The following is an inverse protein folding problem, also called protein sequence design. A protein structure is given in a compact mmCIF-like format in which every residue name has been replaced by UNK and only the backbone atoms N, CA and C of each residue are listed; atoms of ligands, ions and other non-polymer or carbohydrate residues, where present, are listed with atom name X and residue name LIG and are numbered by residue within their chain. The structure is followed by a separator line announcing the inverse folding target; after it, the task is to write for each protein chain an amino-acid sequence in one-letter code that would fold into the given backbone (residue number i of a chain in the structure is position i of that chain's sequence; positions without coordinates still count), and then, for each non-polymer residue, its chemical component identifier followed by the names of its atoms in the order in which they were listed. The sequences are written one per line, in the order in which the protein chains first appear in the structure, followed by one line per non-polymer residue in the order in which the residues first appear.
data_IF_632847256186
#
_entry.id   IF_632847256186
#
_cell.length_a   1.000
_cell.length_b   1.000
_cell.length_c   1.000
_cell.angle_alpha   90.00
_cell.angle_beta   90.00
_cell.angle_gamma   90.00
#
_symmetry.space_group_name_H-M   'P 1'
#
loop_
_entity.id
_entity.type
_entity.pdbx_description
1 polymer ?
2 non-polymer ?
3 non-polymer ?
4 water ?
#
# COMPACT_ATOMS: atom_id res chain seq x y z
N UNK A 5 2.20 -20.34 -3.76
CA UNK A 5 2.05 -21.46 -4.74
C UNK A 5 2.83 -21.13 -6.01
N UNK A 6 3.59 -22.10 -6.52
CA UNK A 6 4.52 -21.88 -7.63
C UNK A 6 3.90 -21.22 -8.87
N UNK A 7 2.68 -21.61 -9.21
CA UNK A 7 1.97 -20.99 -10.33
C UNK A 7 1.83 -19.48 -10.10
N UNK A 8 1.22 -19.12 -8.97
CA UNK A 8 1.03 -17.71 -8.62
C UNK A 8 2.34 -16.95 -8.54
N UNK A 9 3.35 -17.55 -7.90
CA UNK A 9 4.63 -16.87 -7.74
C UNK A 9 5.34 -16.66 -9.07
N UNK A 10 5.26 -17.64 -9.97
CA UNK A 10 5.81 -17.53 -11.32
C UNK A 10 5.19 -16.31 -12.01
N UNK A 11 3.86 -16.20 -11.92
CA UNK A 11 3.13 -15.08 -12.48
C UNK A 11 3.57 -13.73 -11.89
N UNK A 12 3.59 -13.66 -10.57
CA UNK A 12 3.90 -12.41 -9.87
C UNK A 12 5.37 -12.02 -10.04
N UNK A 13 6.26 -13.02 -10.11
CA UNK A 13 7.69 -12.73 -10.29
C UNK A 13 8.09 -12.28 -11.69
N UNK A 14 7.27 -12.57 -12.71
CA UNK A 14 7.57 -12.08 -14.05
C UNK A 14 7.30 -10.58 -14.18
N UNK A 15 6.64 -10.01 -13.17
CA UNK A 15 6.30 -8.59 -13.19
C UNK A 15 7.40 -7.69 -12.66
N UNK A 16 8.47 -8.29 -12.13
CA UNK A 16 9.60 -7.56 -11.54
C UNK A 16 10.59 -7.04 -12.58
N UNK A 17 10.70 -5.72 -12.74
CA UNK A 17 11.62 -5.17 -13.74
C UNK A 17 13.07 -5.29 -13.28
N UNK A 18 14.00 -5.17 -14.23
CA UNK A 18 15.44 -5.21 -13.93
C UNK A 18 15.81 -3.99 -13.06
N UNK A 19 16.72 -4.18 -12.11
CA UNK A 19 17.31 -3.05 -11.39
C UNK A 19 18.56 -2.53 -12.14
N UNK A 20 18.99 -1.32 -11.79
CA UNK A 20 20.34 -0.79 -12.10
C UNK A 20 21.37 -1.91 -11.98
N UNK A 21 22.27 -2.00 -12.96
CA UNK A 21 23.37 -2.97 -12.93
C UNK A 21 24.13 -2.98 -11.57
N UNK A 22 24.28 -1.79 -10.99
CA UNK A 22 25.01 -1.62 -9.74
C UNK A 22 24.24 -2.27 -8.60
N UNK A 23 22.91 -2.14 -8.64
CA UNK A 23 22.02 -2.76 -7.66
C UNK A 23 21.98 -4.28 -7.80
N UNK A 24 22.00 -4.77 -9.02
CA UNK A 24 22.04 -6.22 -9.25
C UNK A 24 23.36 -6.83 -8.75
N UNK A 25 24.46 -6.08 -8.87
CA UNK A 25 25.74 -6.52 -8.31
C UNK A 25 25.68 -6.53 -6.77
N UNK A 26 25.01 -5.53 -6.19
CA UNK A 26 24.80 -5.54 -4.75
C UNK A 26 24.08 -6.82 -4.29
N UNK A 27 23.09 -7.23 -5.05
CA UNK A 27 22.33 -8.44 -4.74
C UNK A 27 23.28 -9.67 -4.74
N UNK A 28 24.19 -9.72 -5.71
CA UNK A 28 25.17 -10.82 -5.81
C UNK A 28 26.18 -10.79 -4.66
N UNK A 29 26.65 -9.60 -4.30
CA UNK A 29 27.54 -9.38 -3.16
C UNK A 29 26.91 -9.87 -1.83
N UNK A 30 25.64 -9.57 -1.63
CA UNK A 30 24.89 -9.98 -0.44
C UNK A 30 24.80 -11.50 -0.35
N UNK A 31 24.55 -12.15 -1.48
CA UNK A 31 24.51 -13.62 -1.52
C UNK A 31 25.88 -14.21 -1.23
N UNK A 32 26.89 -13.70 -1.93
CA UNK A 32 28.28 -14.10 -1.74
C UNK A 32 28.77 -13.92 -0.31
N UNK A 33 28.42 -12.81 0.32
CA UNK A 33 28.89 -12.51 1.67
C UNK A 33 27.91 -12.92 2.76
N UNK A 34 26.89 -13.70 2.38
CA UNK A 34 25.84 -14.17 3.30
C UNK A 34 25.21 -13.04 4.12
N UNK A 35 24.92 -11.94 3.43
CA UNK A 35 24.21 -10.81 4.00
C UNK A 35 22.75 -10.94 3.57
N UNK A 36 21.83 -11.23 4.52
CA UNK A 36 20.42 -11.30 4.14
C UNK A 36 19.90 -10.01 3.49
N UNK A 37 19.12 -10.15 2.43
CA UNK A 37 18.36 -9.04 1.89
C UNK A 37 17.00 -9.57 1.51
N UNK A 38 16.05 -8.67 1.33
CA UNK A 38 14.70 -9.08 1.03
C UNK A 38 14.66 -9.74 -0.34
N UNK A 39 13.76 -10.71 -0.51
CA UNK A 39 13.61 -11.37 -1.83
C UNK A 39 13.03 -10.35 -2.81
N UNK A 40 13.31 -10.53 -4.09
CA UNK A 40 12.91 -9.52 -5.07
C UNK A 40 11.41 -9.23 -5.04
N UNK A 41 10.59 -10.27 -4.87
CA UNK A 41 9.14 -10.07 -4.87
C UNK A 41 8.68 -9.32 -3.64
N UNK A 42 9.20 -9.73 -2.49
CA UNK A 42 8.87 -9.09 -1.22
C UNK A 42 9.24 -7.63 -1.30
N UNK A 43 10.42 -7.35 -1.83
CA UNK A 43 10.90 -5.98 -1.98
C UNK A 43 10.01 -5.11 -2.91
N UNK A 44 9.61 -5.65 -4.06
CA UNK A 44 8.68 -4.91 -4.95
C UNK A 44 7.38 -4.60 -4.21
N UNK A 45 6.84 -5.57 -3.47
CA UNK A 45 5.60 -5.36 -2.68
C UNK A 45 5.75 -4.25 -1.62
N UNK A 46 6.83 -4.30 -0.85
CA UNK A 46 7.11 -3.28 0.15
C UNK A 46 7.24 -1.91 -0.49
N UNK A 47 7.96 -1.82 -1.61
CA UNK A 47 8.14 -0.52 -2.25
C UNK A 47 6.80 0.03 -2.74
N UNK A 48 5.93 -0.87 -3.20
CA UNK A 48 4.59 -0.44 -3.63
C UNK A 48 3.75 0.07 -2.48
N UNK A 49 3.80 -0.61 -1.33
CA UNK A 49 3.07 -0.17 -0.14
C UNK A 49 3.55 1.23 0.28
N UNK A 50 4.86 1.43 0.20
CA UNK A 50 5.45 2.73 0.56
C UNK A 50 5.01 3.82 -0.41
N UNK A 51 5.01 3.51 -1.70
CA UNK A 51 4.51 4.49 -2.66
C UNK A 51 3.04 4.92 -2.39
N UNK A 52 2.22 3.99 -1.89
CA UNK A 52 0.81 4.26 -1.56
C UNK A 52 0.65 5.19 -0.35
N UNK A 53 1.56 5.05 0.60
CA UNK A 53 1.55 5.83 1.83
C UNK A 53 2.14 7.21 1.58
N UNK A 54 2.92 7.35 0.51
CA UNK A 54 3.56 8.61 0.08
C UNK A 54 4.37 9.32 1.20
N UNK A 55 5.35 8.61 1.79
CA UNK A 55 6.04 9.23 2.93
C UNK A 55 7.10 10.24 2.46
N UNK A 56 7.35 11.28 3.27
CA UNK A 56 8.48 12.16 3.04
C UNK A 56 9.71 11.69 3.82
N UNK A 57 9.48 11.04 4.97
CA UNK A 57 10.58 10.68 5.87
C UNK A 57 10.46 9.25 6.34
N UNK A 58 11.54 8.49 6.17
CA UNK A 58 11.54 7.09 6.58
C UNK A 58 12.72 6.82 7.52
N UNK A 59 12.48 6.10 8.62
CA UNK A 59 13.54 5.68 9.50
C UNK A 59 13.62 4.17 9.39
N UNK A 60 14.81 3.66 9.10
CA UNK A 60 14.99 2.20 8.97
C UNK A 60 16.01 1.74 10.01
N UNK A 61 15.74 0.64 10.71
CA UNK A 61 16.72 0.15 11.68
C UNK A 61 17.40 -1.11 11.11
N UNK A 62 18.71 -1.06 10.91
CA UNK A 62 19.44 -2.20 10.34
C UNK A 62 19.70 -2.01 8.86
N UNK A 63 20.66 -1.14 8.55
CA UNK A 63 21.07 -0.83 7.19
C UNK A 63 21.61 -2.02 6.37
N UNK A 64 22.35 -2.89 7.05
CA UNK A 64 23.14 -3.95 6.42
C UNK A 64 24.01 -3.29 5.33
N UNK A 65 23.95 -3.74 4.08
CA UNK A 65 24.84 -3.15 3.06
C UNK A 65 24.17 -2.01 2.27
N UNK A 66 23.03 -1.55 2.80
CA UNK A 66 22.31 -0.42 2.23
C UNK A 66 21.30 -0.74 1.14
N UNK A 67 21.06 -2.03 0.88
CA UNK A 67 20.15 -2.44 -0.18
C UNK A 67 18.73 -1.88 -0.06
N UNK A 68 18.11 -2.07 1.10
CA UNK A 68 16.75 -1.59 1.34
C UNK A 68 16.66 -0.07 1.31
N UNK A 69 17.65 0.60 1.91
CA UNK A 69 17.66 2.08 1.91
C UNK A 69 17.77 2.61 0.49
N UNK A 70 18.65 2.01 -0.32
CA UNK A 70 18.84 2.42 -1.71
C UNK A 70 17.58 2.13 -2.54
N UNK A 71 17.02 0.93 -2.46
CA UNK A 71 15.78 0.59 -3.15
C UNK A 71 14.67 1.59 -2.80
N UNK A 72 14.52 1.90 -1.52
CA UNK A 72 13.49 2.88 -1.11
C UNK A 72 13.72 4.28 -1.67
N UNK A 73 14.98 4.75 -1.57
CA UNK A 73 15.31 6.10 -2.05
C UNK A 73 15.06 6.19 -3.55
N UNK A 74 15.37 5.13 -4.28
CA UNK A 74 15.17 5.15 -5.73
C UNK A 74 13.68 5.08 -6.11
N UNK A 75 12.89 4.35 -5.33
CA UNK A 75 11.45 4.22 -5.61
C UNK A 75 10.67 5.46 -5.19
N UNK A 76 11.25 6.23 -4.24
CA UNK A 76 10.61 7.40 -3.69
C UNK A 76 11.59 8.56 -3.79
N UNK A 77 11.73 9.15 -4.98
CA UNK A 77 12.77 10.13 -5.21
C UNK A 77 12.65 11.40 -4.36
N UNK A 78 11.48 11.67 -3.79
CA UNK A 78 11.33 12.86 -2.92
C UNK A 78 11.28 12.51 -1.42
N UNK A 79 11.58 11.26 -1.07
CA UNK A 79 11.66 10.86 0.34
C UNK A 79 13.07 10.99 0.85
N UNK A 80 13.23 11.15 2.17
CA UNK A 80 14.57 11.05 2.74
C UNK A 80 14.55 9.86 3.69
N UNK A 81 15.65 9.13 3.69
CA UNK A 81 15.79 7.93 4.51
C UNK A 81 16.86 8.17 5.57
N UNK A 82 16.56 7.78 6.81
CA UNK A 82 17.58 7.71 7.87
C UNK A 82 17.69 6.23 8.17
N UNK A 83 18.91 5.69 8.09
CA UNK A 83 19.09 4.25 8.32
C UNK A 83 20.17 4.02 9.36
N UNK A 84 19.89 3.14 10.33
CA UNK A 84 20.85 2.87 11.42
C UNK A 84 21.52 1.51 11.24
N UNK A 85 22.86 1.50 11.30
CA UNK A 85 23.72 0.29 11.18
C UNK A 85 24.83 0.17 12.23
N UNK A 86 24.70 -0.91 13.00
CA UNK A 86 25.68 -1.37 14.00
C UNK A 86 27.14 -1.31 13.54
N UNK A 87 27.49 -2.24 12.66
CA UNK A 87 28.86 -2.66 12.40
C UNK A 87 29.51 -1.93 11.24
N UNK A 88 30.79 -1.61 11.44
CA UNK A 88 31.58 -0.73 10.59
C UNK A 88 31.80 -1.28 9.18
N UNK A 89 32.13 -2.56 9.06
CA UNK A 89 32.36 -3.22 7.78
C UNK A 89 31.10 -3.23 6.92
N UNK A 90 29.94 -3.58 7.50
CA UNK A 90 28.67 -3.47 6.76
C UNK A 90 28.41 -2.01 6.60
N UNK A 91 28.60 -1.24 7.69
CA UNK A 91 28.35 0.20 7.61
C UNK A 91 29.23 0.78 6.51
N UNK A 92 30.52 0.41 6.50
CA UNK A 92 31.45 0.95 5.51
C UNK A 92 31.03 0.66 4.08
N UNK A 93 30.71 -0.62 3.79
CA UNK A 93 30.13 -1.03 2.49
C UNK A 93 28.93 -0.17 2.14
N UNK A 94 27.95 -0.10 3.05
CA UNK A 94 26.71 0.66 2.83
C UNK A 94 27.01 2.09 2.44
N UNK A 95 27.93 2.73 3.18
CA UNK A 95 28.31 4.12 2.91
C UNK A 95 28.80 4.24 1.44
N UNK A 96 29.66 3.33 1.02
CA UNK A 96 30.21 3.38 -0.34
C UNK A 96 29.14 3.17 -1.43
N UNK A 97 28.23 2.22 -1.19
CA UNK A 97 27.12 1.98 -2.12
C UNK A 97 26.19 3.19 -2.26
N UNK A 98 25.86 3.79 -1.12
CA UNK A 98 25.07 5.04 -1.11
C UNK A 98 25.79 6.13 -1.93
N UNK A 99 27.07 6.35 -1.62
CA UNK A 99 27.87 7.32 -2.37
C UNK A 99 27.99 7.02 -3.85
N UNK A 100 28.11 5.74 -4.20
CA UNK A 100 28.27 5.32 -5.61
C UNK A 100 27.09 5.80 -6.46
N UNK A 101 25.91 5.76 -5.85
CA UNK A 101 24.68 6.09 -6.58
C UNK A 101 24.28 7.56 -6.40
N UNK A 102 25.15 8.33 -5.76
CA UNK A 102 24.94 9.77 -5.50
C UNK A 102 23.79 10.03 -4.52
N UNK A 103 23.59 9.11 -3.58
CA UNK A 103 22.42 9.21 -2.68
C UNK A 103 22.67 9.70 -1.28
N UNK A 104 23.88 10.20 -1.02
CA UNK A 104 24.28 10.68 0.31
C UNK A 104 23.26 11.64 0.89
N UNK A 105 22.81 12.55 0.04
CA UNK A 105 21.96 13.66 0.46
C UNK A 105 20.54 13.18 0.81
N UNK A 106 20.14 11.99 0.34
CA UNK A 106 18.79 11.46 0.66
C UNK A 106 18.78 10.26 1.56
N UNK A 107 19.95 9.70 1.80
CA UNK A 107 20.05 8.58 2.71
C UNK A 107 21.09 8.98 3.75
N UNK A 108 20.63 9.15 4.98
CA UNK A 108 21.54 9.42 6.09
C UNK A 108 21.83 8.14 6.85
N UNK A 109 23.09 7.70 6.80
CA UNK A 109 23.49 6.48 7.47
C UNK A 109 24.05 6.81 8.84
N UNK A 110 23.44 6.22 9.86
CA UNK A 110 23.91 6.46 11.20
C UNK A 110 24.61 5.21 11.67
N UNK A 111 25.81 5.43 12.22
CA UNK A 111 26.68 4.43 12.82
C UNK A 111 26.85 4.85 14.27
N UNK A 112 26.43 4.00 15.19
CA UNK A 112 26.05 2.65 14.83
C UNK A 112 24.99 2.04 15.69
N UNK A 113 25.19 2.06 17.01
CA UNK A 113 24.24 1.37 17.88
C UNK A 113 22.97 2.18 18.11
N UNK A 114 21.91 1.80 17.39
CA UNK A 114 20.59 2.44 17.49
C UNK A 114 20.13 2.74 18.92
N UNK A 115 20.68 2.01 19.88
CA UNK A 115 20.33 2.19 21.28
C UNK A 115 20.86 3.49 21.87
N UNK A 116 21.97 3.99 21.33
CA UNK A 116 22.50 5.28 21.79
C UNK A 116 22.48 6.36 20.69
N UNK A 117 21.56 6.18 19.75
CA UNK A 117 21.30 7.16 18.70
C UNK A 117 19.91 7.79 18.87
N UNK A 118 19.16 7.33 19.86
CA UNK A 118 17.76 7.77 20.03
C UNK A 118 17.66 9.19 20.54
N UNK A 119 18.70 9.61 21.26
CA UNK A 119 18.84 10.97 21.76
C UNK A 119 19.06 11.95 20.62
N UNK A 120 19.89 11.55 19.64
CA UNK A 120 20.07 12.33 18.41
C UNK A 120 18.74 12.43 17.68
N UNK A 121 18.17 11.26 17.39
CA UNK A 121 17.02 11.17 16.54
C UNK A 121 15.78 11.88 17.07
N UNK A 122 15.65 12.02 18.38
CA UNK A 122 14.44 12.65 18.92
C UNK A 122 14.39 14.17 18.64
N UNK A 123 15.51 14.74 18.18
CA UNK A 123 15.56 16.14 17.69
C UNK A 123 15.23 16.25 16.18
N UNK A 124 15.10 15.10 15.52
CA UNK A 124 14.66 15.08 14.15
C UNK A 124 13.14 15.32 14.10
N UNK A 125 12.61 15.78 12.95
CA UNK A 125 11.15 15.82 12.84
C UNK A 125 10.58 14.39 12.82
N UNK A 126 9.30 14.24 13.13
CA UNK A 126 8.68 12.94 13.16
C UNK A 126 8.78 12.25 11.82
N UNK A 127 8.84 10.92 11.83
CA UNK A 127 8.94 10.11 10.62
C UNK A 127 7.56 9.64 10.15
N UNK A 128 7.38 9.51 8.83
CA UNK A 128 6.16 8.93 8.26
C UNK A 128 6.13 7.42 8.38
N UNK A 129 7.31 6.79 8.34
CA UNK A 129 7.41 5.34 8.33
C UNK A 129 8.60 4.95 9.19
N UNK A 130 8.39 3.92 10.02
CA UNK A 130 9.51 3.25 10.68
C UNK A 130 9.56 1.82 10.15
N UNK A 131 10.73 1.40 9.75
CA UNK A 131 10.94 0.03 9.28
C UNK A 131 11.87 -0.74 10.23
N UNK A 132 11.36 -1.82 10.81
CA UNK A 132 12.14 -2.67 11.73
C UNK A 132 12.02 -4.13 11.27
N UNK A 133 13.14 -4.87 11.34
CA UNK A 133 13.16 -6.30 11.05
C UNK A 133 13.25 -7.04 12.36
N UNK A 134 12.14 -7.63 12.76
CA UNK A 134 12.10 -8.40 13.99
C UNK A 134 13.19 -9.48 14.05
N UNK A 135 13.73 -9.88 12.89
CA UNK A 135 14.70 -10.98 12.80
C UNK A 135 16.13 -10.57 13.21
N UNK A 136 16.39 -9.27 13.23
CA UNK A 136 17.70 -8.75 13.63
C UNK A 136 17.82 -8.62 15.16
N UNK A 137 16.75 -8.92 15.88
CA UNK A 137 16.77 -8.94 17.34
C UNK A 137 16.47 -7.61 17.99
N UNK A 138 16.27 -7.61 19.31
CA UNK A 138 15.95 -6.38 20.05
C UNK A 138 14.70 -5.70 19.53
N UNK A 139 13.77 -6.49 18.97
CA UNK A 139 12.55 -5.98 18.32
C UNK A 139 11.72 -5.11 19.27
N UNK A 140 11.49 -5.61 20.49
CA UNK A 140 10.70 -4.88 21.46
C UNK A 140 11.39 -3.58 21.85
N UNK A 141 12.71 -3.66 22.05
CA UNK A 141 13.52 -2.49 22.40
C UNK A 141 13.47 -1.37 21.34
N UNK A 142 13.63 -1.73 20.06
CA UNK A 142 13.57 -0.69 19.02
C UNK A 142 12.16 -0.14 18.80
N UNK A 143 11.15 -1.01 18.84
CA UNK A 143 9.76 -0.56 18.76
C UNK A 143 9.47 0.48 19.85
N UNK A 144 9.85 0.19 21.09
CA UNK A 144 9.66 1.13 22.22
C UNK A 144 10.40 2.45 22.05
N UNK A 145 11.65 2.37 21.63
CA UNK A 145 12.47 3.56 21.48
C UNK A 145 12.03 4.43 20.30
N UNK A 146 11.69 3.80 19.18
CA UNK A 146 11.45 4.55 17.93
C UNK A 146 10.00 4.81 17.54
N UNK A 147 9.07 3.98 18.03
CA UNK A 147 7.66 4.26 17.73
C UNK A 147 7.21 5.68 18.14
N UNK A 148 7.72 6.20 19.28
CA UNK A 148 7.34 7.57 19.57
C UNK A 148 7.78 8.56 18.50
N UNK A 149 8.74 8.19 17.66
CA UNK A 149 9.20 9.10 16.62
C UNK A 149 8.41 9.03 15.32
N UNK A 150 7.34 8.25 15.32
CA UNK A 150 6.48 8.13 14.14
C UNK A 150 5.27 9.05 14.34
N UNK A 151 4.87 9.74 13.28
CA UNK A 151 3.73 10.67 13.37
C UNK A 151 2.40 9.95 13.56
N UNK A 152 1.40 10.64 14.14
CA UNK A 152 0.07 9.99 14.12
C UNK A 152 -0.34 9.79 12.67
N UNK A 153 -0.97 8.65 12.38
CA UNK A 153 -1.33 8.33 11.01
C UNK A 153 -0.22 7.62 10.27
N UNK A 154 0.98 7.61 10.88
CA UNK A 154 2.17 7.06 10.28
C UNK A 154 2.23 5.56 10.39
N UNK A 155 3.26 4.95 9.82
CA UNK A 155 3.33 3.49 9.70
C UNK A 155 4.55 2.93 10.36
N UNK A 156 4.38 1.80 11.05
CA UNK A 156 5.50 0.97 11.40
C UNK A 156 5.36 -0.34 10.64
N UNK A 157 6.36 -0.66 9.85
CA UNK A 157 6.44 -1.91 9.13
C UNK A 157 7.40 -2.82 9.88
N UNK A 158 6.90 -3.94 10.41
CA UNK A 158 7.75 -4.87 11.13
C UNK A 158 7.91 -6.14 10.31
N UNK A 159 9.09 -6.34 9.74
CA UNK A 159 9.36 -7.53 8.93
C UNK A 159 9.58 -8.73 9.86
N UNK A 160 9.11 -9.92 9.48
CA UNK A 160 9.32 -11.17 10.28
C UNK A 160 8.71 -11.26 11.67
N UNK A 161 7.58 -10.59 11.87
CA UNK A 161 6.99 -10.43 13.21
C UNK A 161 6.55 -11.73 13.90
N UNK A 162 6.25 -12.73 13.08
CA UNK A 162 5.69 -13.98 13.57
C UNK A 162 6.65 -15.17 13.45
N UNK A 163 7.87 -14.91 12.96
CA UNK A 163 8.84 -15.98 12.67
C UNK A 163 9.34 -16.68 13.93
N UNK A 189 2.45 -10.76 20.26
CA UNK A 189 1.09 -10.32 20.57
C UNK A 189 0.96 -8.89 21.15
N UNK A 190 2.06 -8.41 21.87
CA UNK A 190 1.98 -7.04 22.44
C UNK A 190 1.90 -6.02 21.32
N UNK A 191 2.51 -6.35 20.18
CA UNK A 191 2.36 -5.53 18.99
C UNK A 191 0.87 -5.50 18.60
N UNK A 192 0.34 -6.67 18.25
CA UNK A 192 -1.00 -6.81 17.66
C UNK A 192 -2.09 -6.21 18.55
N UNK A 193 -1.84 -6.22 19.85
CA UNK A 193 -2.75 -5.69 20.84
C UNK A 193 -2.33 -4.31 21.41
N UNK A 194 -1.25 -3.73 20.86
CA UNK A 194 -0.79 -2.39 21.28
C UNK A 194 -1.89 -1.36 21.03
N UNK A 195 -2.33 -0.67 22.08
CA UNK A 195 -3.53 0.18 21.97
C UNK A 195 -3.41 1.31 20.96
N UNK A 196 -2.19 1.83 20.77
CA UNK A 196 -1.98 2.99 19.90
C UNK A 196 -1.79 2.62 18.42
N UNK A 197 -1.85 1.32 18.10
CA UNK A 197 -1.61 0.89 16.71
C UNK A 197 -2.69 -0.03 16.18
N UNK A 198 -3.09 0.23 14.93
CA UNK A 198 -4.04 -0.59 14.21
C UNK A 198 -3.16 -1.49 13.34
N UNK A 199 -3.07 -2.78 13.69
CA UNK A 199 -2.08 -3.64 13.05
C UNK A 199 -2.66 -4.80 12.24
N UNK A 200 -2.11 -5.02 11.05
CA UNK A 200 -2.45 -6.20 10.24
C UNK A 200 -1.19 -6.77 9.61
N UNK A 201 -1.14 -8.10 9.54
CA UNK A 201 -0.04 -8.79 8.90
C UNK A 201 -0.37 -9.04 7.44
N UNK A 202 0.60 -8.74 6.58
CA UNK A 202 0.48 -8.96 5.15
C UNK A 202 1.44 -10.01 4.63
N UNK A 203 1.00 -10.80 3.64
CA UNK A 203 1.88 -11.86 3.13
C UNK A 203 2.97 -11.33 2.20
N UNK A 204 3.94 -10.64 2.78
CA UNK A 204 5.16 -10.24 2.07
C UNK A 204 6.27 -11.00 2.76
N UNK A 205 7.21 -11.57 2.00
CA UNK A 205 8.24 -12.42 2.58
C UNK A 205 7.60 -13.38 3.58
N UNK A 206 8.15 -13.41 4.78
CA UNK A 206 7.63 -14.33 5.81
C UNK A 206 6.51 -13.73 6.68
N UNK A 207 5.99 -12.58 6.26
CA UNK A 207 4.92 -11.90 6.97
C UNK A 207 5.45 -10.58 7.50
N UNK A 208 4.80 -9.50 7.09
CA UNK A 208 5.16 -8.16 7.57
C UNK A 208 3.95 -7.53 8.26
N UNK A 209 4.16 -7.01 9.46
CA UNK A 209 3.12 -6.32 10.21
C UNK A 209 3.06 -4.88 9.69
N UNK A 210 1.87 -4.42 9.33
CA UNK A 210 1.69 -3.04 9.00
C UNK A 210 0.90 -2.39 10.12
N UNK A 211 1.55 -1.52 10.88
CA UNK A 211 0.91 -0.91 12.06
C UNK A 211 0.69 0.56 11.77
N UNK A 212 -0.56 0.97 11.84
CA UNK A 212 -0.94 2.35 11.57
C UNK A 212 -1.15 3.05 12.91
N UNK A 213 -0.44 4.16 13.10
CA UNK A 213 -0.42 4.82 14.39
C UNK A 213 -1.72 5.61 14.53
N UNK A 214 -2.44 5.39 15.63
CA UNK A 214 -3.68 6.14 15.94
C UNK A 214 -3.39 7.60 16.35
N UNK B 8 1.89 -20.13 8.85
CA UNK B 8 1.81 -18.71 8.39
C UNK B 8 0.55 -18.43 7.58
N UNK B 9 0.38 -19.15 6.47
CA UNK B 9 -0.78 -18.92 5.61
C UNK B 9 -2.08 -19.40 6.27
N UNK B 10 -1.95 -20.33 7.22
CA UNK B 10 -3.06 -20.76 8.07
C UNK B 10 -3.42 -19.68 9.08
N UNK B 11 -2.40 -18.98 9.60
CA UNK B 11 -2.60 -17.86 10.52
C UNK B 11 -3.30 -16.69 9.82
N UNK B 12 -2.84 -16.38 8.61
CA UNK B 12 -3.44 -15.33 7.78
C UNK B 12 -4.90 -15.65 7.41
N UNK B 13 -5.20 -16.93 7.22
CA UNK B 13 -6.55 -17.42 6.94
C UNK B 13 -7.58 -16.97 7.99
N UNK B 14 -7.13 -16.89 9.25
CA UNK B 14 -8.02 -16.62 10.37
C UNK B 14 -8.04 -15.17 10.84
N UNK B 15 -7.27 -14.30 10.18
CA UNK B 15 -7.09 -12.93 10.62
C UNK B 15 -8.32 -12.03 10.36
N UNK B 16 -9.38 -12.23 11.16
CA UNK B 16 -10.67 -11.56 10.94
C UNK B 16 -11.36 -11.19 12.27
N UNK B 17 -11.56 -9.88 12.53
CA UNK B 17 -12.38 -9.45 13.66
C UNK B 17 -13.88 -9.37 13.35
N UNK B 18 -14.73 -9.58 14.35
CA UNK B 18 -16.19 -9.47 14.19
C UNK B 18 -16.64 -8.09 13.68
N UNK B 19 -17.63 -8.10 12.79
CA UNK B 19 -18.19 -6.86 12.28
C UNK B 19 -19.42 -6.55 13.15
N UNK B 20 -19.94 -5.33 13.03
CA UNK B 20 -21.25 -4.99 13.59
C UNK B 20 -22.27 -6.03 13.11
N UNK B 21 -23.19 -6.44 14.00
CA UNK B 21 -24.16 -7.48 13.62
C UNK B 21 -24.86 -7.15 12.28
N UNK B 22 -25.09 -5.85 12.03
CA UNK B 22 -25.83 -5.43 10.81
C UNK B 22 -25.03 -5.75 9.55
N UNK B 23 -23.72 -5.51 9.63
CA UNK B 23 -22.73 -5.84 8.58
C UNK B 23 -22.65 -7.35 8.36
N UNK B 24 -22.59 -8.12 9.45
CA UNK B 24 -22.61 -9.57 9.36
C UNK B 24 -23.88 -10.09 8.68
N UNK B 25 -25.01 -9.43 8.96
CA UNK B 25 -26.28 -9.75 8.34
C UNK B 25 -26.26 -9.42 6.85
N UNK B 26 -25.60 -8.34 6.47
CA UNK B 26 -25.42 -7.99 5.04
C UNK B 26 -24.59 -9.03 4.30
N UNK B 27 -23.56 -9.54 4.96
CA UNK B 27 -22.72 -10.59 4.38
C UNK B 27 -23.49 -11.88 4.11
N UNK B 28 -24.24 -12.34 5.11
CA UNK B 28 -25.06 -13.54 4.96
C UNK B 28 -26.12 -13.33 3.89
N UNK B 29 -26.68 -12.12 3.85
CA UNK B 29 -27.69 -11.76 2.85
C UNK B 29 -27.15 -11.77 1.41
N UNK B 30 -25.97 -11.22 1.21
CA UNK B 30 -25.31 -11.23 -0.09
C UNK B 30 -25.13 -12.67 -0.53
N UNK B 31 -24.67 -13.52 0.39
CA UNK B 31 -24.46 -14.96 0.09
C UNK B 31 -25.77 -15.67 -0.25
N UNK B 32 -26.77 -15.56 0.62
CA UNK B 32 -28.06 -16.23 0.41
C UNK B 32 -28.76 -15.74 -0.86
N UNK B 33 -28.55 -14.48 -1.20
CA UNK B 33 -29.19 -13.86 -2.37
C UNK B 33 -28.27 -13.74 -3.60
N UNK B 34 -27.04 -14.28 -3.49
CA UNK B 34 -26.04 -14.26 -4.56
C UNK B 34 -25.79 -12.87 -5.19
N UNK B 35 -25.55 -11.90 -4.33
CA UNK B 35 -25.20 -10.55 -4.72
C UNK B 35 -23.68 -10.45 -4.61
N UNK B 36 -23.00 -9.93 -5.66
CA UNK B 36 -21.56 -9.67 -5.62
C UNK B 36 -21.09 -8.97 -4.36
N UNK B 37 -20.14 -9.55 -3.66
CA UNK B 37 -19.59 -8.97 -2.43
C UNK B 37 -18.13 -9.33 -2.39
N UNK B 38 -17.29 -8.40 -1.92
CA UNK B 38 -15.88 -8.71 -1.73
C UNK B 38 -15.71 -9.72 -0.63
N UNK B 39 -14.86 -10.71 -0.87
CA UNK B 39 -14.58 -11.74 0.10
C UNK B 39 -13.98 -11.10 1.34
N UNK B 40 -14.21 -11.75 2.48
CA UNK B 40 -13.88 -11.14 3.76
C UNK B 40 -12.39 -10.82 3.96
N UNK B 41 -11.52 -11.79 3.65
CA UNK B 41 -10.08 -11.54 3.78
C UNK B 41 -9.54 -10.47 2.87
N UNK B 42 -9.98 -10.42 1.62
CA UNK B 42 -9.64 -9.32 0.71
C UNK B 42 -10.13 -7.97 1.24
N UNK B 43 -11.34 -7.97 1.80
CA UNK B 43 -11.94 -6.73 2.28
C UNK B 43 -11.12 -6.19 3.45
N UNK B 44 -10.76 -7.07 4.39
CA UNK B 44 -10.01 -6.61 5.56
C UNK B 44 -8.65 -6.03 5.13
N UNK B 45 -8.01 -6.71 4.20
CA UNK B 45 -6.74 -6.21 3.66
C UNK B 45 -6.89 -4.91 2.93
N UNK B 46 -7.93 -4.81 2.09
CA UNK B 46 -8.19 -3.56 1.38
C UNK B 46 -8.40 -2.40 2.34
N UNK B 47 -9.21 -2.63 3.37
CA UNK B 47 -9.52 -1.52 4.29
C UNK B 47 -8.24 -1.07 5.00
N UNK B 48 -7.40 -2.03 5.34
CA UNK B 48 -6.12 -1.67 6.01
C UNK B 48 -5.21 -0.85 5.09
N UNK B 49 -5.12 -1.25 3.82
CA UNK B 49 -4.32 -0.52 2.84
C UNK B 49 -4.89 0.89 2.63
N UNK B 50 -6.21 1.00 2.60
CA UNK B 50 -6.84 2.31 2.53
C UNK B 50 -6.48 3.18 3.72
N UNK B 51 -6.53 2.63 4.95
CA UNK B 51 -6.22 3.41 6.12
C UNK B 51 -4.80 3.93 6.04
N UNK B 52 -3.93 3.11 5.44
CA UNK B 52 -2.54 3.44 5.29
C UNK B 52 -2.37 4.62 4.34
N UNK B 53 -3.13 4.60 3.24
CA UNK B 53 -3.13 5.66 2.24
C UNK B 53 -3.92 6.92 2.65
N UNK B 54 -4.86 6.79 3.59
CA UNK B 54 -5.62 7.94 4.16
C UNK B 54 -6.33 8.82 3.09
N UNK B 55 -7.11 8.19 2.20
CA UNK B 55 -7.75 9.00 1.14
C UNK B 55 -8.91 9.80 1.72
N UNK B 56 -9.18 10.98 1.15
CA UNK B 56 -10.33 11.78 1.55
C UNK B 56 -11.58 11.54 0.69
N UNK B 57 -11.38 11.13 -0.56
CA UNK B 57 -12.48 11.06 -1.54
C UNK B 57 -12.32 9.77 -2.34
N UNK B 58 -13.34 8.92 -2.32
CA UNK B 58 -13.29 7.60 -2.99
C UNK B 58 -14.47 7.52 -3.95
N UNK B 59 -14.20 7.07 -5.17
CA UNK B 59 -15.25 6.77 -6.16
C UNK B 59 -15.29 5.26 -6.42
N UNK B 60 -16.48 4.68 -6.33
CA UNK B 60 -16.66 3.26 -6.56
C UNK B 60 -17.65 3.04 -7.68
N UNK B 61 -17.30 2.14 -8.60
CA UNK B 61 -18.23 1.79 -9.67
C UNK B 61 -18.78 0.41 -9.36
N UNK B 62 -20.08 0.34 -9.08
CA UNK B 62 -20.71 -0.94 -8.77
C UNK B 62 -20.99 -1.10 -7.30
N UNK B 63 -21.98 -0.36 -6.78
CA UNK B 63 -22.27 -0.38 -5.35
C UNK B 63 -22.82 -1.69 -4.83
N UNK B 64 -23.54 -2.41 -5.70
CA UNK B 64 -24.22 -3.65 -5.36
C UNK B 64 -25.15 -3.30 -4.19
N UNK B 65 -25.08 -3.97 -3.02
CA UNK B 65 -25.99 -3.58 -1.93
C UNK B 65 -25.34 -2.66 -0.90
N UNK B 66 -24.18 -2.09 -1.27
CA UNK B 66 -23.53 -1.06 -0.46
C UNK B 66 -22.53 -1.55 0.58
N UNK B 67 -22.20 -2.84 0.55
CA UNK B 67 -21.26 -3.39 1.54
C UNK B 67 -19.88 -2.73 1.53
N UNK B 68 -19.26 -2.64 0.35
CA UNK B 68 -17.90 -2.02 0.28
C UNK B 68 -17.92 -0.53 0.61
N UNK B 69 -18.94 0.19 0.13
CA UNK B 69 -19.06 1.63 0.41
C UNK B 69 -19.15 1.83 1.92
N UNK B 70 -20.04 1.04 2.55
CA UNK B 70 -20.22 1.10 4.01
C UNK B 70 -18.96 0.79 4.79
N UNK B 71 -18.32 -0.32 4.48
CA UNK B 71 -17.13 -0.72 5.22
C UNK B 71 -15.97 0.24 5.04
N UNK B 72 -15.83 0.81 3.83
CA UNK B 72 -14.83 1.87 3.63
C UNK B 72 -15.15 3.15 4.43
N UNK B 73 -16.42 3.57 4.40
CA UNK B 73 -16.81 4.74 5.18
C UNK B 73 -16.55 4.53 6.67
N UNK B 74 -16.85 3.32 7.17
CA UNK B 74 -16.61 3.03 8.58
C UNK B 74 -15.12 3.02 8.91
N UNK B 75 -14.30 2.53 7.98
CA UNK B 75 -12.85 2.43 8.25
C UNK B 75 -12.16 3.78 8.16
N UNK B 76 -12.75 4.69 7.38
CA UNK B 76 -12.20 6.01 7.07
C UNK B 76 -13.23 7.09 7.44
N UNK B 77 -13.38 7.38 8.74
CA UNK B 77 -14.48 8.28 9.21
C UNK B 77 -14.47 9.69 8.61
N UNK B 78 -13.30 10.12 8.12
CA UNK B 78 -13.14 11.43 7.50
C UNK B 78 -13.44 11.49 5.99
N UNK B 79 -13.49 10.33 5.34
CA UNK B 79 -13.55 10.29 3.88
C UNK B 79 -14.98 10.35 3.39
N UNK B 80 -15.14 10.75 2.15
CA UNK B 80 -16.45 10.69 1.50
C UNK B 80 -16.33 9.72 0.35
N UNK B 81 -17.44 9.04 0.09
CA UNK B 81 -17.51 8.04 -0.92
C UNK B 81 -18.66 8.45 -1.88
N UNK B 82 -18.38 8.28 -3.16
CA UNK B 82 -19.42 8.41 -4.18
C UNK B 82 -19.46 7.01 -4.81
N UNK B 83 -20.64 6.43 -4.97
CA UNK B 83 -20.73 5.08 -5.57
C UNK B 83 -21.88 4.97 -6.58
N UNK B 84 -21.67 4.23 -7.68
CA UNK B 84 -22.58 4.21 -8.80
C UNK B 84 -23.08 2.79 -8.99
N UNK B 85 -24.40 2.64 -9.14
CA UNK B 85 -25.02 1.33 -9.34
C UNK B 85 -26.10 1.41 -10.44
N UNK B 86 -26.08 0.45 -11.34
CA UNK B 86 -27.05 0.45 -12.41
C UNK B 86 -28.30 -0.42 -12.17
N UNK B 87 -28.24 -1.35 -11.22
CA UNK B 87 -29.40 -2.23 -10.96
C UNK B 87 -30.33 -1.53 -9.96
N UNK B 88 -31.58 -1.27 -10.35
CA UNK B 88 -32.46 -0.42 -9.53
C UNK B 88 -32.78 -1.01 -8.16
N UNK B 89 -33.05 -2.32 -8.14
CA UNK B 89 -33.31 -3.06 -6.88
C UNK B 89 -32.09 -2.99 -5.93
N UNK B 90 -30.90 -3.25 -6.46
CA UNK B 90 -29.68 -3.17 -5.63
C UNK B 90 -29.44 -1.77 -5.09
N UNK B 91 -29.58 -0.77 -5.96
CA UNK B 91 -29.42 0.64 -5.55
C UNK B 91 -30.36 1.01 -4.39
N UNK B 92 -31.63 0.61 -4.49
CA UNK B 92 -32.64 0.91 -3.46
C UNK B 92 -32.28 0.23 -2.17
N UNK B 93 -31.77 -1.00 -2.25
CA UNK B 93 -31.36 -1.69 -1.03
C UNK B 93 -30.14 -1.04 -0.39
N UNK B 94 -29.15 -0.74 -1.22
CA UNK B 94 -27.94 -0.06 -0.76
C UNK B 94 -28.30 1.25 -0.08
N UNK B 95 -29.26 1.97 -0.63
CA UNK B 95 -29.64 3.27 -0.07
C UNK B 95 -30.21 3.09 1.35
N UNK B 96 -31.01 2.05 1.55
CA UNK B 96 -31.54 1.71 2.87
C UNK B 96 -30.44 1.28 3.86
N UNK B 97 -29.51 0.44 3.42
CA UNK B 97 -28.39 0.08 4.33
C UNK B 97 -27.53 1.28 4.76
N UNK B 98 -27.26 2.16 3.83
CA UNK B 98 -26.50 3.38 4.15
C UNK B 98 -27.26 4.20 5.21
N UNK B 99 -28.58 4.34 5.01
CA UNK B 99 -29.42 5.04 5.96
C UNK B 99 -29.46 4.34 7.31
N UNK B 100 -29.56 3.01 7.30
CA UNK B 100 -29.59 2.22 8.53
C UNK B 100 -28.44 2.56 9.49
N UNK B 101 -27.27 2.79 8.90
CA UNK B 101 -26.05 3.01 9.64
C UNK B 101 -25.73 4.48 9.83
N UNK B 102 -26.61 5.37 9.43
CA UNK B 102 -26.41 6.81 9.66
C UNK B 102 -25.30 7.38 8.79
N UNK B 103 -25.08 6.78 7.62
CA UNK B 103 -23.91 7.15 6.77
C UNK B 103 -24.23 8.03 5.55
N UNK B 104 -25.45 8.53 5.44
CA UNK B 104 -25.85 9.24 4.23
C UNK B 104 -25.04 10.51 3.95
N UNK B 105 -24.49 11.12 5.00
CA UNK B 105 -23.75 12.38 4.84
C UNK B 105 -22.36 12.13 4.27
N UNK B 106 -21.95 10.86 4.23
CA UNK B 106 -20.61 10.52 3.78
C UNK B 106 -20.59 9.53 2.61
N UNK B 107 -21.73 8.96 2.29
CA UNK B 107 -21.81 8.05 1.14
C UNK B 107 -22.88 8.57 0.19
N UNK B 108 -22.45 8.99 -0.99
CA UNK B 108 -23.39 9.51 -1.99
C UNK B 108 -23.65 8.41 -3.02
N UNK B 109 -24.89 7.94 -3.13
CA UNK B 109 -25.18 6.85 -4.04
C UNK B 109 -25.84 7.39 -5.30
N UNK B 110 -25.29 7.00 -6.44
CA UNK B 110 -25.82 7.42 -7.70
C UNK B 110 -26.42 6.20 -8.39
N UNK B 111 -27.62 6.38 -8.91
CA UNK B 111 -28.27 5.36 -9.65
C UNK B 111 -28.09 5.68 -11.11
N UNK B 112 -27.40 4.81 -11.83
CA UNK B 112 -27.26 5.03 -13.26
C UNK B 112 -26.24 4.11 -13.85
N UNK B 113 -26.09 4.19 -15.17
CA UNK B 113 -25.04 3.49 -15.88
C UNK B 113 -23.77 4.35 -15.83
N UNK B 114 -22.71 3.85 -15.21
CA UNK B 114 -21.47 4.63 -15.06
C UNK B 114 -20.89 5.13 -16.37
N UNK B 115 -21.10 4.37 -17.45
CA UNK B 115 -20.54 4.72 -18.75
C UNK B 115 -21.32 5.88 -19.37
N UNK B 116 -22.47 6.18 -18.80
CA UNK B 116 -23.30 7.30 -19.22
C UNK B 116 -23.20 8.49 -18.26
N UNK B 117 -22.46 8.31 -17.17
CA UNK B 117 -22.37 9.30 -16.08
C UNK B 117 -21.06 10.07 -16.01
N UNK B 118 -20.19 9.88 -17.02
CA UNK B 118 -18.88 10.53 -17.05
C UNK B 118 -18.94 12.04 -16.91
N UNK B 119 -19.81 12.68 -17.68
CA UNK B 119 -19.90 14.15 -17.70
C UNK B 119 -20.39 14.72 -16.36
N UNK B 120 -21.24 13.97 -15.67
CA UNK B 120 -21.72 14.33 -14.34
C UNK B 120 -20.55 14.25 -13.34
N UNK B 121 -19.79 13.18 -13.44
CA UNK B 121 -18.72 12.95 -12.49
C UNK B 121 -17.51 13.84 -12.69
N UNK B 122 -17.29 14.29 -13.92
CA UNK B 122 -16.24 15.26 -14.20
C UNK B 122 -16.41 16.51 -13.36
N UNK B 123 -17.65 16.83 -13.00
CA UNK B 123 -17.97 18.02 -12.21
C UNK B 123 -17.41 17.95 -10.79
N UNK B 124 -17.26 16.73 -10.26
CA UNK B 124 -16.80 16.52 -8.90
C UNK B 124 -15.31 16.79 -8.77
N UNK B 125 -14.84 17.11 -7.55
CA UNK B 125 -13.39 17.26 -7.36
C UNK B 125 -12.72 15.92 -7.61
N UNK B 126 -11.43 15.93 -7.92
CA UNK B 126 -10.69 14.70 -8.17
C UNK B 126 -10.76 13.75 -6.97
N UNK B 127 -10.75 12.45 -7.26
CA UNK B 127 -10.79 11.41 -6.26
C UNK B 127 -9.37 10.92 -5.92
N UNK B 128 -9.17 10.49 -4.69
CA UNK B 128 -7.92 9.87 -4.25
C UNK B 128 -7.88 8.41 -4.61
N UNK B 129 -9.06 7.79 -4.73
CA UNK B 129 -9.17 6.35 -4.98
C UNK B 129 -10.34 6.11 -5.93
N UNK B 130 -10.13 5.23 -6.92
CA UNK B 130 -11.19 4.69 -7.75
C UNK B 130 -11.21 3.19 -7.49
N UNK B 131 -12.38 2.64 -7.19
CA UNK B 131 -12.48 1.21 -6.86
C UNK B 131 -13.37 0.57 -7.91
N UNK B 132 -12.81 -0.38 -8.67
CA UNK B 132 -13.54 -1.10 -9.70
C UNK B 132 -13.27 -2.60 -9.60
N UNK B 133 -13.99 -3.37 -10.39
CA UNK B 133 -14.04 -4.81 -10.22
C UNK B 133 -13.77 -5.47 -11.55
N UNK B 134 -12.64 -6.17 -11.64
CA UNK B 134 -12.27 -6.88 -12.87
C UNK B 134 -13.23 -8.01 -13.22
N UNK B 135 -14.13 -8.35 -12.29
CA UNK B 135 -15.12 -9.43 -12.49
C UNK B 135 -16.50 -8.91 -12.91
N UNK B 136 -16.71 -7.60 -12.83
CA UNK B 136 -17.95 -6.98 -13.32
C UNK B 136 -17.76 -6.55 -14.77
N UNK B 137 -18.87 -6.40 -15.50
CA UNK B 137 -18.80 -6.08 -16.93
C UNK B 137 -18.23 -4.69 -17.12
N UNK B 138 -17.64 -4.46 -18.30
CA UNK B 138 -17.17 -3.14 -18.71
C UNK B 138 -15.96 -2.60 -17.93
N UNK B 139 -15.23 -3.51 -17.29
CA UNK B 139 -14.08 -3.16 -16.44
C UNK B 139 -13.09 -2.21 -17.16
N UNK B 140 -12.70 -2.56 -18.37
CA UNK B 140 -11.73 -1.74 -19.12
C UNK B 140 -12.29 -0.37 -19.48
N UNK B 141 -13.55 -0.32 -19.90
CA UNK B 141 -14.20 0.95 -20.23
C UNK B 141 -14.30 1.83 -18.99
N UNK B 142 -14.61 1.21 -17.84
CA UNK B 142 -14.66 1.95 -16.58
C UNK B 142 -13.30 2.53 -16.21
N UNK B 143 -12.26 1.72 -16.38
CA UNK B 143 -10.89 2.18 -16.14
C UNK B 143 -10.58 3.40 -16.99
N UNK B 144 -10.79 3.30 -18.31
CA UNK B 144 -10.42 4.40 -19.23
C UNK B 144 -11.20 5.68 -18.92
N UNK B 145 -12.47 5.52 -18.59
CA UNK B 145 -13.40 6.63 -18.38
C UNK B 145 -13.16 7.39 -17.08
N UNK B 146 -12.86 6.65 -16.01
CA UNK B 146 -12.78 7.21 -14.66
C UNK B 146 -11.36 7.43 -14.13
N UNK B 147 -10.37 6.87 -14.82
CA UNK B 147 -9.01 7.06 -14.36
C UNK B 147 -8.56 8.55 -14.46
N UNK B 148 -9.08 9.33 -15.44
CA UNK B 148 -8.67 10.73 -15.47
C UNK B 148 -9.28 11.55 -14.32
N UNK B 149 -10.21 10.95 -13.59
CA UNK B 149 -10.83 11.61 -12.46
C UNK B 149 -10.14 11.27 -11.11
N UNK B 150 -9.06 10.51 -11.19
CA UNK B 150 -8.20 10.23 -10.04
C UNK B 150 -6.99 11.22 -10.04
N UNK B 151 -6.65 11.77 -8.88
CA UNK B 151 -5.50 12.70 -8.79
C UNK B 151 -4.18 11.97 -9.02
N UNK B 152 -3.13 12.67 -9.49
CA UNK B 152 -1.78 12.10 -9.49
C UNK B 152 -1.42 11.62 -8.09
N UNK B 153 -0.81 10.44 -8.01
CA UNK B 153 -0.48 9.83 -6.73
C UNK B 153 -1.63 9.05 -6.13
N UNK B 154 -2.82 9.20 -6.72
CA UNK B 154 -4.00 8.48 -6.28
C UNK B 154 -3.97 7.04 -6.73
N UNK B 155 -4.99 6.29 -6.37
CA UNK B 155 -5.01 4.85 -6.57
C UNK B 155 -6.22 4.41 -7.36
N UNK B 156 -5.99 3.46 -8.24
CA UNK B 156 -7.08 2.67 -8.79
C UNK B 156 -6.92 1.27 -8.24
N UNK B 157 -7.94 0.79 -7.54
CA UNK B 157 -7.93 -0.54 -6.95
C UNK B 157 -8.87 -1.43 -7.74
N UNK B 158 -8.36 -2.57 -8.22
CA UNK B 158 -9.20 -3.51 -8.98
C UNK B 158 -9.35 -4.82 -8.19
N UNK B 159 -10.59 -5.16 -7.84
CA UNK B 159 -10.88 -6.44 -7.19
C UNK B 159 -10.94 -7.59 -8.20
N UNK B 160 -10.73 -8.83 -7.72
CA UNK B 160 -10.94 -10.05 -8.50
C UNK B 160 -10.03 -10.17 -9.71
N UNK B 161 -8.78 -9.73 -9.55
CA UNK B 161 -7.79 -9.76 -10.64
C UNK B 161 -7.06 -11.12 -10.78
N UNK B 162 -7.06 -11.95 -9.73
CA UNK B 162 -6.44 -13.28 -9.83
C UNK B 162 -7.46 -14.42 -9.93
N UNK B 163 -8.57 -14.32 -9.20
CA UNK B 163 -9.61 -15.36 -9.19
C UNK B 163 -10.98 -14.79 -9.55
N UNK B 188 -4.47 -9.76 -17.49
CA UNK B 188 -4.08 -8.50 -16.86
C UNK B 188 -3.02 -7.70 -17.61
N UNK B 189 -2.54 -8.21 -18.75
CA UNK B 189 -1.45 -7.50 -19.42
C UNK B 189 -1.76 -6.03 -19.69
N UNK B 190 -3.02 -5.71 -20.09
CA UNK B 190 -3.29 -4.32 -20.52
C UNK B 190 -3.17 -3.43 -19.31
N UNK B 191 -3.58 -3.93 -18.16
CA UNK B 191 -3.54 -3.15 -16.95
C UNK B 191 -2.08 -2.94 -16.55
N UNK B 192 -1.30 -4.02 -16.61
CA UNK B 192 0.07 -3.99 -16.11
C UNK B 192 1.01 -3.09 -16.92
N UNK B 193 0.69 -2.84 -18.19
CA UNK B 193 1.55 -2.03 -19.07
C UNK B 193 0.96 -0.68 -19.51
N UNK B 194 -0.18 -0.33 -18.91
CA UNK B 194 -0.80 0.97 -19.10
C UNK B 194 0.13 2.06 -18.56
N UNK B 195 0.52 3.01 -19.41
CA UNK B 195 1.63 3.90 -19.04
C UNK B 195 1.48 4.87 -17.85
N UNK B 196 0.31 5.42 -17.59
CA UNK B 196 0.22 6.47 -16.57
C UNK B 196 0.12 5.90 -15.15
N UNK B 197 0.29 4.58 -15.02
CA UNK B 197 0.09 3.91 -13.74
C UNK B 197 1.23 2.98 -13.44
N UNK B 198 1.48 2.88 -12.14
CA UNK B 198 2.46 1.99 -11.59
C UNK B 198 1.59 0.91 -10.94
N UNK B 199 1.51 -0.26 -11.55
CA UNK B 199 0.53 -1.26 -11.07
C UNK B 199 1.21 -2.52 -10.56
N UNK B 200 0.80 -2.97 -9.37
CA UNK B 200 1.20 -4.27 -8.86
C UNK B 200 -0.03 -5.04 -8.42
N UNK B 201 0.07 -6.37 -8.46
CA UNK B 201 -1.04 -7.24 -8.03
C UNK B 201 -0.69 -7.86 -6.70
N UNK B 202 -1.54 -7.66 -5.69
CA UNK B 202 -1.30 -8.22 -4.35
C UNK B 202 -2.11 -9.50 -4.16
N UNK B 203 -1.45 -10.58 -3.68
CA UNK B 203 -2.11 -11.88 -3.53
C UNK B 203 -2.91 -11.98 -2.23
N UNK B 204 -3.95 -11.16 -2.12
CA UNK B 204 -4.85 -11.18 -0.99
C UNK B 204 -6.29 -11.26 -1.50
N UNK B 205 -7.13 -12.01 -0.81
CA UNK B 205 -8.49 -12.27 -1.28
C UNK B 205 -8.44 -12.90 -2.65
N UNK B 206 -9.18 -12.33 -3.60
CA UNK B 206 -9.22 -12.83 -4.98
C UNK B 206 -8.20 -12.14 -5.91
N UNK B 207 -7.25 -11.43 -5.30
CA UNK B 207 -6.30 -10.63 -6.07
C UNK B 207 -6.83 -9.20 -6.16
N UNK B 208 -5.97 -8.26 -5.75
CA UNK B 208 -6.27 -6.86 -5.83
C UNK B 208 -5.14 -6.18 -6.57
N UNK B 209 -5.44 -5.53 -7.68
CA UNK B 209 -4.41 -4.74 -8.35
C UNK B 209 -4.46 -3.34 -7.78
N UNK B 210 -3.29 -2.80 -7.48
CA UNK B 210 -3.18 -1.43 -6.96
C UNK B 210 -2.38 -0.65 -7.98
N UNK B 211 -3.06 0.23 -8.70
CA UNK B 211 -2.42 1.05 -9.70
C UNK B 211 -2.23 2.44 -9.13
N UNK B 212 -0.98 2.88 -9.04
CA UNK B 212 -0.70 4.20 -8.51
C UNK B 212 -0.46 5.19 -9.65
N UNK B 213 -1.25 6.24 -9.67
CA UNK B 213 -1.24 7.19 -10.78
C UNK B 213 0.03 8.02 -10.75
N UNK B 214 0.74 8.00 -11.89
CA UNK B 214 1.99 8.74 -12.04
C UNK B 214 1.72 10.22 -12.20
N UNK B 215 2.73 11.03 -11.90
CA UNK B 215 2.63 12.48 -11.96
C UNK B 215 2.29 13.01 -13.36
N UNK B 226 3.67 23.28 -37.12
CA UNK B 226 3.91 24.55 -37.82
C UNK B 226 3.72 24.36 -39.34
N UNK B 227 3.32 25.42 -40.04
CA UNK B 227 3.39 25.48 -41.50
C UNK B 227 4.37 26.57 -41.93
N UNK B 228 3.85 27.66 -42.49
CA UNK B 228 4.57 28.92 -42.79
C UNK B 228 5.36 29.44 -41.59
N UNK B 229 4.94 28.98 -40.41
CA UNK B 229 5.64 29.13 -39.14
C UNK B 229 7.09 28.69 -39.23
N UNK B 230 7.35 27.69 -40.06
CA UNK B 230 8.68 27.11 -40.19
C UNK B 230 9.67 28.06 -40.84
N UNK B 231 9.21 28.88 -41.78
CA UNK B 231 9.96 30.04 -42.26
C UNK B 231 10.28 30.91 -41.04
N UNK B 232 11.31 31.74 -41.17
CA UNK B 232 11.70 32.73 -40.13
C UNK B 232 11.97 32.20 -38.72
N UNK B 233 11.21 31.17 -38.34
CA UNK B 233 11.07 30.69 -36.96
C UNK B 233 10.72 31.74 -35.90
X LIG C 1 29.60 -3.55 -2.59
X LIG D 1 27.68 1.71 21.86
X LIG E 1 27.93 6.18 30.20
X LIG F 1 9.48 -17.99 3.94
X LIG G 1 -14.17 -11.90 -5.21
X LIG H 1 -12.45 -16.08 -3.51
X LIG I 1 -22.57 -20.88 -0.78
X LIG J 1 -6.60 2.78 -21.30
X LIG K 1 -30.58 -5.54 3.20
X LIG L 1 -6.63 -2.15 9.79
#
# INVERSE_FOLDING_TARGET
XSLIEERLKHYLEKQIPARDQYIEQMEREAHEQQVPIMDLLGMESLLHLLKMAAPARILEIGTAIGYSAIRMAQALPEATIVSIERDERRYEEAHKHVKALGLESRIELLFGDALQLGEKLELYPLFDVLFIDAAKGQYRRFFDMYSPMVRPGGLILSDNVLFRGLVAETDIEHKRHKQLATKIDTYNQWLLEHPQYDTRIFPVGDGIAISIKRETKGDTDDEKAEGHHHHHH
XSLIEERLKHYLEKQIPARDQYIEQMEREAHEQQVPIMDLLGMESLLHLLKMAAPARILEIGTAIGYSAIRMAQALPEATIVSIERDERRYEEAHKHVKALGLESRIELLFGDALQLGEKLELYPLFDVLFIDAAKGQYRRFFDMYSPMVRPGGLILSDNVLFRGLVAETDIEHKRHKQLATKIDTYNQWLLEHPQYDTRIFPVGDGIAISIKRETKGDTDDEKAEGHHHHHH
ZN ZN
ZN ZN
ZN ZN
ZN ZN
MG MG
ZN ZN
ZN ZN
ZN ZN
ZN ZN
ZN ZN
#
